data_IF_917616843003
#
_entry.id   IF_917616843003
#
_cell.length_a   1.000
_cell.length_b   1.000
_cell.length_c   1.000
_cell.angle_alpha   90.00
_cell.angle_beta   90.00
_cell.angle_gamma   90.00
#
_symmetry.space_group_name_H-M   'P 1'
#
loop_
_entity.id
_entity.type
_entity.pdbx_description
1 polymer ?
#
# COMPACT_ATOMS: atom_id res chain seq x y z
N UNK A 1 -17.52 5.10 -20.43
CA UNK A 1 -17.88 5.35 -19.17
C UNK A 1 -16.87 5.90 -18.85
N UNK A 2 -17.36 7.01 -17.50
CA UNK A 2 -16.61 7.44 -17.16
C UNK A 2 -16.41 7.14 -15.11
N UNK A 3 -15.10 6.69 -15.08
CA UNK A 3 -14.84 5.76 -13.83
C UNK A 3 -15.21 7.06 -12.70
N UNK A 4 -15.60 6.78 -11.64
CA UNK A 4 -16.28 7.22 -10.44
C UNK A 4 -15.50 7.27 -9.12
N UNK A 5 -15.54 7.95 -8.00
CA UNK A 5 -14.63 7.47 -6.94
C UNK A 5 -14.86 6.40 -6.01
N UNK A 6 -16.11 5.87 -6.33
CA UNK A 6 -16.55 4.84 -5.60
C UNK A 6 -16.12 3.62 -6.79
N UNK A 7 -15.95 4.07 -7.56
CA UNK A 7 -15.25 2.65 -8.51
C UNK A 7 -14.08 2.43 -8.27
N UNK A 8 -13.14 3.68 -8.31
CA UNK A 8 -12.03 3.32 -8.06
C UNK A 8 -11.37 2.79 -6.33
N UNK A 9 -12.21 2.94 -5.57
CA UNK A 9 -12.14 2.67 -3.94
C UNK A 9 -12.55 1.18 -3.89
N UNK A 10 -13.70 0.63 -4.98
CA UNK A 10 -14.05 -1.20 -5.09
C UNK A 10 -12.90 -1.59 -5.79
N UNK A 11 -12.03 -0.98 -6.50
CA UNK A 11 -11.09 -1.39 -7.26
C UNK A 11 -9.76 -1.46 -6.51
N UNK A 12 -9.28 -0.88 -5.41
CA UNK A 12 -8.70 -0.55 -4.52
C UNK A 12 -8.79 -1.11 -3.13
N UNK A 13 -9.98 -1.83 -2.89
CA UNK A 13 -10.19 -3.18 -1.91
C UNK A 13 -9.99 -4.40 -3.24
N UNK A 14 -10.53 -4.67 -4.46
CA UNK A 14 -10.72 -5.78 -5.05
C UNK A 14 -8.91 -5.93 -5.00
N UNK A 15 -7.99 -4.90 -5.48
CA UNK A 15 -6.68 -4.85 -5.56
C UNK A 15 -6.04 -5.96 -4.15
N UNK A 16 -6.55 -5.29 -2.67
CA UNK A 16 -6.12 -5.61 -2.21
C UNK A 16 -6.11 -6.89 -1.40
N UNK A 17 -7.51 -7.33 -1.83
CA UNK A 17 -7.49 -8.98 -1.42
C UNK A 17 -6.76 -9.74 -2.65
N UNK A 18 -6.85 -9.05 -3.39
CA UNK A 18 -6.46 -10.19 -4.91
C UNK A 18 -4.48 -10.14 -4.25
N UNK A 19 -3.82 -8.96 -3.77
CA UNK A 19 -2.49 -8.89 -3.77
C UNK A 19 -2.33 -10.16 -2.22
N UNK A 20 -3.17 -9.88 -1.11
CA UNK A 20 -3.55 -10.82 0.09
C UNK A 20 -3.10 -12.30 -0.55
N UNK A 21 -4.13 -12.99 -1.53
CA UNK A 21 -4.15 -14.05 -1.83
C UNK A 21 -2.82 -14.45 -3.06
N UNK A 22 -2.16 -13.30 -3.74
CA UNK A 22 -1.04 -13.83 -4.15
C UNK A 22 0.54 -13.74 -3.96
N UNK A 23 0.10 -12.71 -2.75
CA UNK A 23 1.62 -12.39 -2.13
C UNK A 23 1.83 -12.33 -0.86
N UNK A 24 0.70 -12.36 -0.08
CA UNK A 24 0.91 -12.56 1.51
C UNK A 24 1.28 -14.39 1.96
N UNK A 25 2.68 -14.29 2.54
CA UNK A 25 3.10 -15.92 2.34
C UNK A 25 2.06 -17.22 3.05
N UNK A 26 1.62 -17.84 3.47
CA UNK A 26 1.06 -18.82 3.83
C UNK A 26 0.69 -18.21 5.33
N UNK A 27 1.80 -17.80 6.27
CA UNK A 27 1.40 -17.55 7.62
C UNK A 27 0.66 -16.39 7.71
N UNK A 28 0.32 -15.70 6.80
CA UNK A 28 -0.23 -14.30 6.92
C UNK A 28 0.16 -13.20 6.48
N UNK A 29 2.13 -13.36 6.88
CA UNK A 29 2.81 -12.29 6.72
C UNK A 29 3.30 -11.26 5.22
N UNK A 30 2.72 -10.37 5.32
CA UNK A 30 2.76 -9.13 4.12
C UNK A 30 3.36 -8.44 4.06
N UNK A 31 3.86 -9.08 2.40
CA UNK A 31 5.18 -8.44 2.22
C UNK A 31 5.57 -6.66 2.30
N UNK A 32 4.70 -5.80 3.00
CA UNK A 32 5.33 -4.81 3.27
C UNK A 32 6.02 -4.71 4.73
N UNK A 33 5.90 -5.53 5.89
CA UNK A 33 6.11 -5.91 6.92
C UNK A 33 7.54 -6.40 6.99
N UNK A 34 7.56 -7.50 5.65
CA UNK A 34 9.18 -7.97 5.64
C UNK A 34 10.31 -6.88 4.49
N UNK A 35 9.18 -6.15 3.93
CA UNK A 35 10.28 -5.17 2.75
C UNK A 35 10.60 -4.46 3.81
N UNK A 36 9.70 -3.19 5.25
CA UNK A 36 10.29 -2.59 6.02
C UNK A 36 11.63 -2.81 6.93
N UNK A 37 11.51 -4.17 7.08
CA UNK A 37 12.17 -5.04 8.38
C UNK A 37 13.67 -5.35 7.26
N UNK A 38 13.71 -5.60 6.68
CA UNK A 38 14.80 -5.52 5.32
C UNK A 38 15.72 -4.16 4.96
N UNK A 39 14.98 -3.38 4.59
CA UNK A 39 15.45 -1.97 4.76
C UNK A 39 16.00 -1.62 5.52
N UNK A 40 15.22 -1.31 7.33
CA UNK A 40 15.58 -1.11 8.79
C UNK A 40 17.03 -2.06 8.46
N UNK A 41 17.16 -3.19 8.21
CA UNK A 41 18.54 -3.66 8.41
C UNK A 41 19.77 -3.54 7.73
N UNK A 42 19.42 -3.18 6.11
CA UNK A 42 20.35 -2.65 5.28
C UNK A 42 20.76 -1.62 5.84
N UNK A 43 19.78 -0.52 6.01
CA UNK A 43 20.26 1.26 5.68
C UNK A 43 20.43 1.83 6.98
N UNK A 44 20.11 0.99 8.10
CA UNK A 44 20.32 1.44 9.73
C UNK A 44 18.86 2.22 9.96
N UNK A 45 18.10 2.55 9.04
CA UNK A 45 16.45 3.06 9.31
C UNK A 45 16.11 1.97 10.78
N UNK A 46 15.05 3.24 10.90
CA UNK A 46 13.83 2.57 11.75
C UNK A 46 12.48 3.30 11.22
N UNK A 47 12.05 2.28 9.63
CA UNK A 47 10.72 2.48 9.43
C UNK A 47 9.26 1.60 10.11
N UNK A 48 8.34 2.03 10.44
CA UNK A 48 7.14 1.13 10.06
C UNK A 48 6.81 0.77 9.29
N UNK A 49 5.72 -0.62 9.35
CA UNK A 49 4.76 -1.10 8.26
C UNK A 49 4.21 0.28 7.59
N UNK A 50 3.72 1.16 8.48
CA UNK A 50 2.99 2.19 7.96
C UNK A 50 3.80 3.18 7.17
N UNK A 51 5.19 3.42 7.71
CA UNK A 51 5.86 4.68 6.70
C UNK A 51 6.22 4.17 5.54
N UNK A 52 6.52 2.38 5.61
CA UNK A 52 6.66 1.63 4.21
C UNK A 52 5.03 1.97 3.21
N UNK A 53 3.81 2.01 3.86
CA UNK A 53 2.37 2.04 3.00
C UNK A 53 2.38 3.14 2.67
N UNK A 54 2.75 5.03 3.15
CA UNK A 54 2.99 5.93 3.52
C UNK A 54 3.85 6.31 2.17
N UNK A 55 5.25 6.26 2.09
CA UNK A 55 6.13 6.17 1.18
C UNK A 55 5.62 5.79 -0.53
N UNK A 56 5.16 4.41 -0.21
CA UNK A 56 4.56 4.00 -1.52
C UNK A 56 3.01 5.04 -1.95
N UNK A 57 2.21 5.41 -1.56
CA UNK A 57 1.20 6.32 -1.22
C UNK A 57 2.02 7.34 -1.99
N UNK A 58 3.18 7.80 -1.44
CA UNK A 58 3.82 9.13 -2.08
C UNK A 58 4.31 8.96 -3.81
N UNK A 59 5.07 7.66 -3.94
CA UNK A 59 5.24 7.66 -5.39
C UNK A 59 4.32 7.08 -6.33
N UNK A 60 2.83 6.66 -5.97
CA UNK A 60 1.69 7.03 -7.06
C UNK A 60 1.50 7.99 -6.30
N UNK A 61 1.14 9.36 -6.13
CA UNK A 61 0.81 10.48 -6.23
C UNK A 61 1.96 11.14 -6.67
N UNK A 62 3.48 10.80 -6.47
CA UNK A 62 4.33 11.46 -7.71
C UNK A 62 3.81 11.35 -9.41
N UNK A 63 3.94 9.63 -9.51
CA UNK A 63 3.36 9.47 -10.99
C UNK A 63 2.16 10.11 -11.24
N UNK A 64 0.88 10.35 -10.67
CA UNK A 64 0.02 10.58 -11.14
C UNK A 64 0.06 12.15 -11.63
N UNK A 65 1.55 12.98 -11.35
CA UNK A 65 1.36 14.01 -11.95
C UNK A 65 2.63 14.20 -12.55
N UNK A 66 3.25 13.29 -13.30
CA UNK A 66 3.85 13.35 -14.02
C UNK A 66 3.58 12.38 -15.86
N UNK A 67 2.22 13.50 -16.09
CA UNK A 67 1.84 13.68 -17.67
C UNK A 67 0.97 13.09 -18.02
N UNK A 68 1.03 11.31 -17.52
CA UNK A 68 -0.14 10.53 -18.14
C UNK A 68 -0.54 9.90 -17.37
N UNK A 69 -1.99 10.49 -17.35
CA UNK A 69 -3.24 10.27 -15.78
C UNK A 69 -3.78 8.74 -16.39
N UNK A 70 -2.94 7.97 -15.25
CA UNK A 70 -3.29 6.53 -15.27
C UNK A 70 -4.46 6.32 -14.08
N UNK A 71 -5.33 6.13 -13.75
CA UNK A 71 -6.43 5.16 -13.01
C UNK A 71 -5.62 4.93 -12.26
N UNK A 72 -4.93 3.61 -12.75
CA UNK A 72 -3.92 2.78 -11.44
C UNK A 72 -3.54 3.47 -10.38
N UNK A 73 -2.81 4.72 -10.97
CA UNK A 73 -2.18 5.44 -9.59
C UNK A 73 -2.67 6.11 -8.85
N UNK A 74 -4.32 5.86 -8.54
CA UNK A 74 -5.36 6.65 -7.93
C UNK A 74 -5.66 5.63 -7.05
N UNK A 75 -5.69 4.54 -7.90
CA UNK A 75 -6.48 2.86 -7.70
C UNK A 75 -5.62 2.54 -6.65
N UNK A 76 -3.94 2.25 -6.56
CA UNK A 76 -2.88 1.95 -5.47
C UNK A 76 -3.09 3.15 -4.94
N UNK A 77 -3.13 3.84 -5.20
CA UNK A 77 -3.10 4.97 -3.88
C UNK A 77 -3.80 4.99 -2.72
N UNK A 78 -4.87 4.64 -3.26
CA UNK A 78 -6.28 4.61 -2.45
C UNK A 78 -6.24 2.96 -1.55
N UNK A 79 -5.21 2.04 -2.17
CA UNK A 79 -5.55 0.68 -1.69
C UNK A 79 -3.99 1.19 -0.51
N UNK A 80 -3.07 1.63 -0.64
CA UNK A 80 -1.98 1.84 0.15
C UNK A 80 -2.48 2.79 1.55
N UNK A 81 -3.10 3.88 1.19
CA UNK A 81 -3.81 4.72 2.06
C UNK A 81 -4.38 3.73 3.45
N UNK A 82 -5.41 3.02 2.48
CA UNK A 82 -6.00 2.21 3.51
C UNK A 82 -5.63 0.58 4.34
N UNK A 83 -4.31 0.31 3.35
CA UNK A 83 -3.80 -0.28 4.57
C UNK A 83 -2.64 -0.11 5.16
N UNK A 84 -2.16 1.42 5.24
CA UNK A 84 -1.36 1.97 6.22
C UNK A 84 -2.66 2.65 7.38
N UNK A 85 -3.49 2.47 7.17
CA UNK A 85 -4.45 2.48 8.13
C UNK A 85 -4.69 1.52 8.98
N UNK A 86 -4.97 0.33 8.53
CA UNK A 86 -5.03 -0.79 8.78
C UNK A 86 -3.83 -1.32 10.32
N UNK A 87 -2.64 -0.68 9.44
CA UNK A 87 -1.50 -1.24 10.05
C UNK A 87 -1.64 -0.27 11.87
N UNK A 88 -2.04 0.96 11.53
CA UNK A 88 -2.56 1.12 13.07
C UNK A 88 -3.57 0.19 13.94
N UNK A 89 -3.66 -0.37 13.44
CA UNK A 89 -4.23 -1.63 14.58
C UNK A 89 -3.28 -2.42 14.99
N UNK A 90 -2.50 -3.25 13.87
CA UNK A 90 -1.27 -4.31 14.40
C UNK A 90 -0.37 -3.74 15.11
N UNK A 91 0.22 -2.10 14.89
CA UNK A 91 0.83 -1.18 16.02
C UNK A 91 0.38 -1.05 17.35
N UNK A 92 -0.71 -0.74 17.42
CA UNK A 92 -1.55 -0.69 19.14
C UNK A 92 -1.61 -1.95 20.04
N UNK A 93 -0.93 -3.11 19.05
CA UNK A 93 -1.11 -4.46 19.98
C UNK A 93 0.93 -4.96 20.40
N UNK A 94 1.59 -3.89 20.04
CA UNK A 94 3.15 -4.85 20.47
C UNK A 94 3.99 -3.40 21.39
#
# INVERSE_FOLDING_TARGET
MTTTAPDILIAAADAITNRADQRDSADGERSMARTVATFNALTGCTLSERDGWIFMTVVKLARSQQGRHVIDDYTDGAAFMALAGESLGSEAKS
#
